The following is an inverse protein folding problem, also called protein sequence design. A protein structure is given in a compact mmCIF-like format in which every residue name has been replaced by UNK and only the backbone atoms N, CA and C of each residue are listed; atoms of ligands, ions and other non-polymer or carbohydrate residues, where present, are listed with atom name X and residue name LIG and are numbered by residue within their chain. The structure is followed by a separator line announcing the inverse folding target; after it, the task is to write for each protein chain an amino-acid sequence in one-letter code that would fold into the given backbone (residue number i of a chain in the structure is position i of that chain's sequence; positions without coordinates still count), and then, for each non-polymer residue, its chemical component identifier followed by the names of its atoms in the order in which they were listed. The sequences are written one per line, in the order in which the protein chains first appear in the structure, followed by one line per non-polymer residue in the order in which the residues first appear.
data_IF_289014386624
#
_entry.id   IF_289014386624
#
_cell.length_a   1.000
_cell.length_b   1.000
_cell.length_c   1.000
_cell.angle_alpha   90.00
_cell.angle_beta   90.00
_cell.angle_gamma   90.00
#
_symmetry.space_group_name_H-M   'P 1'
#
loop_
_entity.id
_entity.type
_entity.pdbx_description
1 polymer ?
#
# COMPACT_ATOMS: atom_id res chain seq x y z
N UNK A 1 11.18 8.11 -18.76
CA UNK A 1 10.52 7.85 -17.18
C UNK A 1 10.64 6.99 -16.39
N UNK A 2 12.14 7.20 -15.46
CA UNK A 2 12.05 5.71 -14.66
C UNK A 2 10.64 5.40 -13.33
N UNK A 3 9.70 4.76 -14.03
CA UNK A 3 8.44 4.55 -13.42
C UNK A 3 8.62 3.99 -11.96
N UNK A 4 8.14 3.90 -11.19
CA UNK A 4 8.20 3.91 -9.39
C UNK A 4 7.68 2.15 -9.39
N UNK A 5 8.83 1.52 -9.83
CA UNK A 5 8.31 -0.06 -9.84
C UNK A 5 9.38 -0.75 -8.56
N UNK A 6 8.86 -1.75 -8.52
CA UNK A 6 9.66 -2.49 -7.30
C UNK A 6 10.05 -4.36 -8.03
N UNK A 7 11.07 -4.56 -7.81
CA UNK A 7 11.15 -6.34 -8.52
C UNK A 7 11.36 -7.18 -7.29
N UNK A 8 10.78 -8.00 -6.90
CA UNK A 8 11.13 -9.44 -6.30
C UNK A 8 11.20 -10.48 -6.72
N UNK A 9 12.41 -11.86 -6.36
CA UNK A 9 12.59 -13.02 -6.33
C UNK A 9 11.06 -13.48 -5.82
N UNK A 10 10.55 -14.29 -6.35
CA UNK A 10 9.40 -15.09 -5.72
C UNK A 10 8.89 -16.24 -6.65
N UNK A 11 9.94 -17.55 -5.38
CA UNK A 11 9.37 -18.58 -5.88
C UNK A 11 10.41 -18.96 -7.14
N UNK A 12 11.46 -18.87 -7.60
CA UNK A 12 12.37 -19.16 -8.99
C UNK A 12 11.15 -18.40 -10.10
N UNK A 13 10.79 -17.23 -10.01
CA UNK A 13 10.26 -16.32 -10.81
C UNK A 13 10.26 -14.93 -9.89
N UNK A 14 10.04 -13.71 -10.92
CA UNK A 14 10.29 -12.58 -10.20
C UNK A 14 8.39 -11.99 -10.73
N UNK A 15 8.70 -11.13 -9.36
CA UNK A 15 7.19 -10.28 -8.76
C UNK A 15 7.67 -9.00 -9.53
N UNK A 16 6.45 -8.23 -10.16
CA UNK A 16 6.55 -7.02 -10.84
C UNK A 16 5.51 -6.29 -10.21
N UNK A 17 5.85 -5.09 -9.42
CA UNK A 17 4.50 -4.22 -9.08
C UNK A 17 5.17 -2.67 -9.11
N UNK A 18 4.34 -1.89 -9.25
CA UNK A 18 4.52 -0.78 -9.02
C UNK A 18 3.49 0.38 -8.42
N UNK A 19 3.72 1.43 -8.25
CA UNK A 19 3.03 2.99 -7.71
C UNK A 19 2.39 3.64 -9.11
N UNK A 20 0.96 3.44 -9.64
CA UNK A 20 0.93 4.44 -10.51
C UNK A 20 1.02 5.86 -10.55
N UNK A 21 1.07 7.00 -11.13
CA UNK A 21 0.78 8.15 -10.73
C UNK A 21 -0.89 8.66 -10.99
N UNK A 22 -1.03 7.76 -11.35
CA UNK A 22 -3.30 8.09 -11.79
C UNK A 22 -4.13 6.86 -10.96
N UNK A 23 -3.68 6.47 -10.14
CA UNK A 23 -4.97 5.59 -9.65
C UNK A 23 -6.28 5.68 -10.32
N UNK A 24 -7.25 4.42 -10.41
CA UNK A 24 -8.21 4.43 -10.56
C UNK A 24 -8.90 4.70 -8.79
N UNK A 25 -10.22 5.76 -9.32
CA UNK A 25 -10.95 5.62 -7.99
C UNK A 25 -11.50 4.44 -7.88
N UNK A 26 -11.77 3.81 -6.82
CA UNK A 26 -13.05 2.75 -6.55
C UNK A 26 -13.56 2.92 -5.11
N UNK A 27 -14.82 2.44 -5.00
CA UNK A 27 -15.11 2.47 -3.16
C UNK A 27 -15.07 3.90 -2.55
N UNK A 28 -15.37 4.79 -3.69
CA UNK A 28 -15.81 6.03 -2.84
C UNK A 28 -17.37 6.64 -2.74
N UNK A 29 -17.48 7.77 -1.83
CA UNK A 29 -19.09 7.92 -1.37
C UNK A 29 -19.81 7.98 -2.54
N UNK A 30 -18.77 8.89 -3.19
CA UNK A 30 -20.10 9.02 -4.52
C UNK A 30 -20.34 7.92 -5.57
N UNK A 31 -19.53 6.58 -5.74
CA UNK A 31 -20.10 5.24 -6.08
C UNK A 31 -20.56 4.24 -5.35
N UNK A 32 -21.09 4.70 -3.97
CA UNK A 32 -21.94 4.22 -2.92
C UNK A 32 -21.27 3.77 -1.74
N UNK A 33 -20.02 3.64 -1.73
CA UNK A 33 -18.92 2.67 -0.73
C UNK A 33 -18.11 2.02 -1.15
N UNK A 34 -17.54 1.25 -0.40
CA UNK A 34 -17.17 -0.25 -0.45
C UNK A 34 -18.22 -0.95 -0.08
N UNK A 35 -18.25 -2.38 -1.66
CA UNK A 35 -19.17 -3.05 -1.15
C UNK A 35 -19.71 -3.82 -0.03
N UNK A 36 -20.46 -4.25 1.18
CA UNK A 36 -20.38 -4.84 2.36
C UNK A 36 -19.91 -6.37 2.18
N UNK A 37 -19.68 -7.27 1.28
CA UNK A 37 -19.54 -8.48 1.22
C UNK A 37 -17.84 -7.95 0.20
N UNK A 38 -17.27 -7.20 -0.01
CA UNK A 38 -15.86 -7.10 -0.41
C UNK A 38 -15.23 -7.57 0.52
N UNK A 39 -14.44 -9.12 0.05
CA UNK A 39 -13.51 -9.67 1.50
C UNK A 39 -12.79 -10.24 0.91
N UNK A 40 -11.47 -10.43 0.80
CA UNK A 40 -10.45 -11.78 0.48
C UNK A 40 -10.59 -11.64 -1.08
N UNK A 41 -11.37 -10.25 -2.02
CA UNK A 41 -11.55 -10.43 -3.19
C UNK A 41 -10.61 -9.86 -3.99
N UNK A 42 -9.88 -9.84 -5.04
CA UNK A 42 -9.15 -8.98 -6.13
C UNK A 42 -9.93 -8.66 -7.21
N UNK A 43 -9.70 -7.39 -7.84
CA UNK A 43 -10.39 -7.01 -8.72
C UNK A 43 -9.59 -7.69 -10.51
N UNK A 44 -10.46 -7.59 -11.52
CA UNK A 44 -10.20 -8.26 -12.51
C UNK A 44 -8.72 -7.53 -12.83
N UNK A 45 -8.04 -8.42 -13.70
CA UNK A 45 -7.19 -8.07 -14.49
C UNK A 45 -7.00 -6.64 -15.18
N UNK A 46 -6.54 -6.05 -14.84
CA UNK A 46 -6.20 -4.68 -15.92
C UNK A 46 -4.66 -4.28 -16.37
N UNK A 47 -4.73 -5.17 -17.30
CA UNK A 47 -3.62 -5.16 -18.46
C UNK A 47 -2.81 -3.59 -18.53
N UNK A 48 -4.19 -2.77 -19.41
CA UNK A 48 -4.23 -1.54 -19.73
C UNK A 48 -3.18 -0.34 -18.53
N UNK A 49 -3.61 -0.59 -17.28
CA UNK A 49 -3.00 -0.35 -16.30
C UNK A 49 -1.53 -0.27 -15.70
N UNK A 50 -1.67 -1.57 -16.04
CA UNK A 50 -0.42 -2.21 -15.47
C UNK A 50 1.09 -1.99 -16.76
N UNK A 51 0.60 -1.56 -18.13
CA UNK A 51 1.33 -1.53 -19.36
C UNK A 51 2.76 -0.91 -18.88
N UNK A 52 2.04 0.40 -18.52
CA UNK A 52 3.61 1.49 -17.63
C UNK A 52 4.97 0.40 -16.64
N UNK A 53 4.31 -0.34 -15.93
CA UNK A 53 5.02 -0.88 -15.51
C UNK A 53 6.19 -2.31 -16.32
N UNK A 54 5.73 -2.82 -17.02
CA UNK A 54 5.52 -3.64 -17.87
C UNK A 54 6.89 -3.05 -18.66
N UNK A 55 6.55 -1.77 -19.33
CA UNK A 55 7.60 -1.49 -20.41
C UNK A 55 8.79 -0.86 -19.57
N UNK A 56 8.70 -0.49 -18.04
CA UNK A 56 9.68 0.16 -16.83
C UNK A 56 10.52 -1.29 -16.71
N UNK A 57 9.78 -2.53 -16.73
CA UNK A 57 10.75 -3.91 -15.88
C UNK A 57 11.24 -3.78 -17.17
N UNK A 58 10.66 -4.23 -18.82
CA UNK A 58 11.41 -4.91 -19.82
C UNK A 58 12.30 -3.78 -19.72
N UNK A 59 12.89 -2.90 -19.70
CA UNK A 59 13.57 -1.49 -19.82
C UNK A 59 15.05 -2.27 -18.86
N UNK A 60 14.49 -2.57 -17.59
CA UNK A 60 15.48 -2.57 -17.11
C UNK A 60 16.12 -4.30 -16.90
N UNK A 61 15.14 -5.42 -17.19
CA UNK A 61 15.23 -6.71 -17.18
C UNK A 61 15.18 -7.10 -18.54
N UNK A 62 16.29 -6.99 -19.63
CA UNK A 62 15.28 -7.27 -21.37
C UNK A 62 14.94 -8.60 -21.24
N UNK A 63 15.69 -9.47 -20.55
CA UNK A 63 15.08 -10.88 -20.16
C UNK A 63 13.61 -11.71 -20.19
N UNK A 64 13.03 -10.56 -19.88
CA UNK A 64 11.43 -10.35 -19.21
C UNK A 64 10.21 -10.70 -20.34
N UNK A 65 11.21 -10.04 -21.57
CA UNK A 65 10.39 -10.34 -22.93
C UNK A 65 10.01 -11.74 -23.25
N UNK A 66 10.55 -12.64 -22.56
CA UNK A 66 10.49 -13.89 -23.22
C UNK A 66 10.49 -14.73 -21.80
N UNK A 67 9.85 -14.19 -20.93
CA UNK A 67 9.02 -15.13 -19.45
C UNK A 67 7.69 -15.16 -19.83
N UNK A 68 7.22 -16.12 -19.47
CA UNK A 68 5.97 -16.24 -19.25
C UNK A 68 4.89 -15.12 -18.09
N UNK A 69 4.07 -14.95 -17.92
CA UNK A 69 3.15 -13.94 -16.80
C UNK A 69 2.07 -15.33 -16.79
N UNK A 70 2.69 -15.46 -15.27
CA UNK A 70 1.94 -16.55 -14.27
C UNK A 70 0.21 -15.62 -14.22
N UNK A 71 0.36 -14.39 -13.55
CA UNK A 71 -0.82 -14.24 -12.73
C UNK A 71 -0.68 -12.50 -13.26
N UNK A 72 -1.40 -11.72 -12.71
CA UNK A 72 -1.42 -10.09 -12.47
C UNK A 72 -2.15 -10.06 -11.53
N UNK A 73 -1.91 -9.78 -10.20
CA UNK A 73 -2.83 -9.27 -8.95
C UNK A 73 -3.08 -7.38 -9.18
N UNK A 74 -4.75 -7.25 -8.99
CA UNK A 74 -4.88 -6.11 -9.01
C UNK A 74 -5.79 -6.38 -7.52
N UNK A 75 -5.69 -5.06 -7.12
CA UNK A 75 -6.41 -5.05 -5.64
C UNK A 75 -7.01 -3.72 -5.41
N UNK A 76 -7.73 -3.40 -4.14
CA UNK A 76 -7.76 -2.12 -3.87
C UNK A 76 -6.56 -1.60 -3.00
N UNK A 77 -6.37 -0.39 -2.96
CA UNK A 77 -5.16 0.23 -1.67
C UNK A 77 -5.99 1.59 -1.28
N UNK A 78 -5.88 1.43 -0.27
CA UNK A 78 -6.57 2.98 0.47
C UNK A 78 -5.22 3.75 0.77
N UNK A 79 -5.50 5.39 0.67
CA UNK A 79 -4.48 6.25 0.67
C UNK A 79 -5.57 7.68 1.46
N UNK A 80 -4.88 8.35 2.08
CA UNK A 80 -5.24 9.26 3.01
C UNK A 80 -5.55 10.58 2.43
N UNK A 81 -6.15 11.49 2.38
CA UNK A 81 -5.96 12.80 1.65
C UNK A 81 -4.58 13.75 1.20
N UNK A 82 -3.80 13.39 2.41
CA UNK A 82 -2.99 14.13 2.99
C UNK A 82 -1.28 13.37 2.56
N UNK A 83 -1.62 12.11 2.66
CA UNK A 83 -0.79 11.09 2.33
C UNK A 83 0.15 11.06 3.86
N UNK A 84 -0.19 11.41 4.63
CA UNK A 84 -0.28 10.96 6.45
C UNK A 84 -1.00 9.76 6.41
N UNK A 85 -0.14 8.89 7.61
CA UNK A 85 -0.79 7.63 8.36
C UNK A 85 -1.46 8.55 10.22
N UNK A 86 -2.58 7.75 10.55
CA UNK A 86 -3.03 8.20 11.50
C UNK A 86 -2.58 7.11 12.29
N UNK A 87 -1.37 7.52 13.70
CA UNK A 87 -0.85 7.19 14.35
C UNK A 87 -0.87 7.49 15.76
N UNK A 88 -1.76 6.93 17.04
CA UNK A 88 -1.99 7.79 17.82
C UNK A 88 -3.12 7.49 18.60
N UNK A 89 -3.41 8.00 20.17
CA UNK A 89 -4.66 7.63 20.58
C UNK A 89 -5.59 8.99 20.33
N UNK A 90 -6.75 8.86 20.01
CA UNK A 90 -7.54 9.06 19.38
C UNK A 90 -8.59 10.56 20.49
N UNK A 91 -8.32 11.41 19.64
CA UNK A 91 -8.48 12.36 20.28
C UNK A 91 -10.15 12.68 21.24
N UNK A 92 -11.31 12.01 20.87
CA UNK A 92 -12.47 12.14 21.19
C UNK A 92 -12.23 10.81 22.29
N UNK A 93 -11.45 9.73 22.39
CA UNK A 93 -12.05 8.21 23.46
C UNK A 93 -10.39 8.19 23.98
N UNK A 94 -10.38 8.40 25.08
CA UNK A 94 -9.47 7.84 26.24
C UNK A 94 -9.08 6.16 25.90
N UNK A 95 -7.54 5.85 25.80
CA UNK A 95 -7.43 4.40 25.94
C UNK A 95 -7.04 4.38 24.58
N UNK A 96 -8.26 4.94 22.91
CA UNK A 96 -8.31 4.47 22.35
C UNK A 96 -7.04 4.53 21.16
N UNK A 97 -5.84 3.70 20.92
CA UNK A 97 -5.12 4.02 20.07
C UNK A 97 -5.23 3.63 18.83
N UNK A 98 -4.90 4.34 17.72
CA UNK A 98 -5.40 4.01 16.02
C UNK A 98 -3.59 3.80 15.32
N UNK A 99 -3.67 2.68 14.88
CA UNK A 99 -2.60 2.94 13.91
C UNK A 99 -3.66 2.26 12.34
N UNK A 100 -3.29 3.58 11.09
CA UNK A 100 -4.42 3.17 10.22
C UNK A 100 -4.10 3.97 9.18
N UNK A 101 -4.25 4.52 7.86
CA UNK A 101 -4.20 4.66 6.69
C UNK A 101 -2.32 5.03 6.28
N UNK A 102 -1.77 4.11 6.13
CA UNK A 102 -0.82 3.69 5.93
C UNK A 102 0.04 3.96 4.57
N UNK A 103 -1.15 4.47 3.49
CA UNK A 103 -0.57 4.53 1.96
C UNK A 103 0.20 3.10 1.28
N UNK A 104 0.00 2.12 1.52
CA UNK A 104 0.50 1.07 0.75
C UNK A 104 2.23 0.57 1.63
N UNK A 105 2.37 1.29 2.58
CA UNK A 105 3.62 1.18 3.39
C UNK A 105 3.79 0.66 4.84
N UNK A 106 2.50 0.11 4.55
CA UNK A 106 1.76 -0.46 6.17
C UNK A 106 3.23 -1.71 6.71
N UNK A 107 3.34 -2.81 6.12
CA UNK A 107 4.34 -3.88 5.93
C UNK A 107 5.40 -2.85 6.84
N UNK A 108 6.36 -2.15 5.96
CA UNK A 108 7.74 -1.62 6.17
C UNK A 108 7.30 -0.94 7.50
N UNK A 109 6.36 -0.07 7.54
CA UNK A 109 6.31 0.63 9.42
C UNK A 109 5.80 -0.08 10.51
N UNK A 110 5.42 -1.19 10.24
CA UNK A 110 4.35 -2.11 11.28
C UNK A 110 5.28 -2.00 12.47
N UNK A 111 7.64 -2.07 12.28
CA UNK A 111 7.83 -2.35 13.23
C UNK A 111 7.94 -1.24 14.43
N UNK A 112 8.04 0.39 13.89
CA UNK A 112 7.76 1.55 13.98
C UNK A 112 6.81 1.69 14.33
N UNK A 113 5.90 1.92 13.90
CA UNK A 113 4.50 2.21 14.43
C UNK A 113 4.07 1.04 15.72
N UNK A 114 4.41 0.09 15.85
CA UNK A 114 4.12 -1.43 16.97
C UNK A 114 4.80 -0.32 18.23
N UNK A 115 6.22 -0.46 17.87
CA UNK A 115 7.37 0.29 19.21
C UNK A 115 6.63 1.59 19.53
N UNK A 116 6.24 2.51 19.19
CA UNK A 116 5.68 4.04 19.26
C UNK A 116 3.83 4.27 19.83
N UNK A 117 3.70 2.80 19.50
CA UNK A 117 1.83 2.80 20.35
C UNK A 117 2.18 1.84 21.36
N UNK A 118 3.51 0.79 21.63
CA UNK A 118 3.32 0.07 22.87
C UNK A 118 3.95 0.80 24.17
N UNK A 119 5.47 1.99 23.29
CA UNK A 119 5.55 2.98 24.22
C UNK A 119 4.44 3.84 24.75
N UNK A 120 3.75 4.00 23.93
CA UNK A 120 2.24 5.37 24.29
C UNK A 120 1.68 5.18 25.48
N UNK A 121 1.20 3.32 25.10
CA UNK A 121 0.07 2.75 26.18
C UNK A 121 0.69 2.66 27.13
N UNK A 122 1.92 2.12 27.25
CA UNK A 122 2.70 1.45 28.73
C UNK A 122 3.32 2.68 29.57
N UNK A 123 4.19 3.83 28.59
CA UNK A 123 4.44 4.81 29.54
C UNK A 123 3.98 6.52 29.13
N UNK A 124 3.18 6.31 28.40
CA UNK A 124 2.22 7.56 28.01
C UNK A 124 2.67 8.60 27.07
N UNK A 125 3.94 7.96 26.69
CA UNK A 125 4.30 8.75 25.35
C UNK A 125 5.50 8.22 24.64
N UNK A 126 5.70 7.94 23.60
CA UNK A 126 6.35 7.53 22.69
C UNK A 126 7.80 8.21 22.76
N UNK A 127 9.04 7.38 22.49
CA UNK A 127 10.08 8.17 22.70
C UNK A 127 10.44 8.70 21.23
N UNK A 128 10.23 8.01 20.12
CA UNK A 128 9.73 8.82 18.68
C UNK A 128 9.02 9.89 18.60
N UNK A 129 9.83 11.00 17.72
CA UNK A 129 8.57 12.33 17.64
C UNK A 129 8.26 11.86 16.55
N UNK A 130 6.58 11.87 16.58
CA UNK A 130 5.66 11.90 16.05
C UNK A 130 4.88 12.53 15.07
N UNK A 131 5.24 14.34 15.25
CA UNK A 131 4.90 15.28 14.51
C UNK A 131 4.87 15.11 13.34
N UNK A 132 5.65 14.78 12.75
CA UNK A 132 5.69 15.08 11.05
C UNK A 132 5.78 14.03 10.34
N UNK A 133 4.67 13.08 10.97
CA UNK A 133 4.10 11.69 10.48
C UNK A 133 2.65 11.34 9.99
#
# INVERSE_FOLDING_TARGET
MDGTIYIKEEVGGLLIGGFEPHAKPWGGVAAGGIPDKFEFQLFNEDWDQFDGFMQSGLHRIPALKDAEIRQLLVGPESFTPDNRYILGEAPALDRLFVAAGFNSIGIQSAGGAGKALAEWIVEGAPTMDLADI
#
